data_IF_191667437584
#
_entry.id   IF_191667437584
#
_cell.length_a   1.000
_cell.length_b   1.000
_cell.length_c   1.000
_cell.angle_alpha   90.00
_cell.angle_beta   90.00
_cell.angle_gamma   90.00
#
_symmetry.space_group_name_H-M   'P 1'
#
loop_
_entity.id
_entity.type
_entity.pdbx_description
1 polymer ?
#
# COMPACT_ATOMS: atom_id res chain seq x y z
N UNK A 1 28.23 73.88 -29.31
CA UNK A 1 28.40 72.58 -30.61
C UNK A 1 28.50 71.26 -29.76
N UNK A 2 28.41 70.52 -31.07
CA UNK A 2 27.37 69.50 -31.23
C UNK A 2 28.08 68.26 -30.37
N UNK A 3 26.78 67.50 -29.57
CA UNK A 3 26.50 65.95 -30.03
C UNK A 3 27.39 64.88 -29.43
N UNK A 4 27.35 64.52 -28.55
CA UNK A 4 27.79 62.71 -28.91
C UNK A 4 27.28 61.72 -27.42
N UNK A 5 26.02 60.87 -27.88
CA UNK A 5 25.69 59.25 -27.25
C UNK A 5 26.40 58.88 -26.97
N UNK A 6 26.20 57.45 -26.17
CA UNK A 6 26.84 56.10 -26.34
C UNK A 6 27.59 55.75 -25.05
N UNK A 7 27.51 54.24 -24.49
CA UNK A 7 26.66 53.19 -24.84
C UNK A 7 26.68 52.95 -23.10
N UNK A 8 25.62 51.76 -22.82
CA UNK A 8 25.40 50.86 -21.84
C UNK A 8 26.69 49.97 -21.96
N UNK A 9 27.34 49.29 -20.80
CA UNK A 9 27.63 47.93 -20.94
C UNK A 9 27.65 47.40 -19.26
N UNK A 10 26.98 46.67 -19.28
CA UNK A 10 26.38 46.26 -17.78
C UNK A 10 27.50 44.85 -17.45
N UNK A 11 27.24 44.41 -16.45
CA UNK A 11 28.35 43.13 -15.64
C UNK A 11 29.49 42.50 -16.13
N UNK A 12 30.25 42.62 -15.43
CA UNK A 12 30.64 40.83 -15.09
C UNK A 12 31.50 41.21 -13.18
N UNK A 13 30.92 40.76 -12.63
CA UNK A 13 31.22 40.29 -11.40
C UNK A 13 30.85 39.03 -10.96
N UNK A 14 31.69 38.27 -11.75
CA UNK A 14 31.52 36.86 -10.59
C UNK A 14 31.79 36.68 -9.79
N UNK A 15 31.08 36.70 -8.55
CA UNK A 15 31.65 36.18 -7.44
C UNK A 15 32.00 34.60 -7.15
N UNK A 16 33.10 34.01 -7.23
CA UNK A 16 33.78 32.86 -7.17
C UNK A 16 33.38 32.58 -5.55
N UNK A 17 32.07 31.87 -5.27
CA UNK A 17 32.42 31.20 -3.84
C UNK A 17 32.11 30.07 -4.63
N UNK A 18 33.21 29.11 -4.77
CA UNK A 18 33.68 27.82 -4.74
C UNK A 18 34.34 27.30 -3.63
N UNK A 19 34.29 27.42 -2.17
CA UNK A 19 34.86 26.10 -1.37
C UNK A 19 33.42 25.54 -0.73
N UNK A 20 32.78 24.42 -1.36
CA UNK A 20 32.03 23.87 -0.67
C UNK A 20 33.04 22.74 0.43
N UNK A 21 33.29 23.54 1.35
CA UNK A 21 33.96 22.09 2.10
C UNK A 21 33.08 21.04 2.37
N UNK A 22 33.17 19.77 1.54
CA UNK A 22 32.58 18.88 2.27
C UNK A 22 32.67 18.21 3.74
N UNK A 23 31.87 18.77 4.55
CA UNK A 23 31.24 18.73 5.76
C UNK A 23 30.73 17.43 5.11
N UNK A 24 31.02 16.43 5.39
CA UNK A 24 30.64 15.19 5.56
C UNK A 24 29.72 15.20 7.27
N UNK A 25 28.57 15.56 6.31
CA UNK A 25 27.38 16.54 7.81
C UNK A 25 27.48 14.42 8.14
N UNK A 26 28.18 14.30 9.51
CA UNK A 26 28.14 12.99 10.58
C UNK A 26 25.71 13.30 10.44
N UNK A 27 25.24 12.48 10.04
CA UNK A 27 24.11 12.30 10.03
C UNK A 27 23.68 12.22 11.49
N UNK A 28 22.98 13.32 12.27
CA UNK A 28 22.64 13.17 13.20
C UNK A 28 21.90 11.24 13.57
N UNK A 29 22.29 10.96 15.09
CA UNK A 29 21.22 9.94 14.93
C UNK A 29 19.93 9.97 15.13
N UNK A 30 19.65 9.96 13.55
CA UNK A 30 18.11 9.70 13.27
C UNK A 30 17.39 8.91 13.83
N UNK A 31 16.27 8.99 14.71
CA UNK A 31 15.66 8.05 15.33
C UNK A 31 15.01 7.53 14.44
N UNK A 32 15.16 6.83 13.15
CA UNK A 32 15.03 5.81 12.23
C UNK A 32 13.83 4.92 12.44
N UNK A 33 12.61 5.16 12.31
CA UNK A 33 11.20 4.33 12.57
C UNK A 33 10.51 3.89 11.39
N UNK A 34 9.85 2.54 11.55
CA UNK A 34 9.21 1.91 10.23
C UNK A 34 7.59 2.04 10.89
N UNK A 35 6.81 2.10 9.85
CA UNK A 35 5.63 2.18 10.41
C UNK A 35 4.92 1.42 9.16
N UNK A 36 3.40 1.27 9.07
CA UNK A 36 2.55 0.96 8.02
C UNK A 36 1.66 2.63 7.06
N UNK A 37 1.89 2.85 6.12
CA UNK A 37 1.47 3.96 5.23
C UNK A 37 -0.25 3.86 5.39
N UNK A 38 -0.89 4.55 5.80
CA UNK A 38 -2.17 4.52 5.38
C UNK A 38 -2.93 4.96 7.35
N UNK A 39 -4.36 4.07 7.04
CA UNK A 39 -5.32 3.92 7.97
C UNK A 39 -5.17 3.16 8.85
N UNK A 40 -5.16 2.41 10.05
CA UNK A 40 -5.52 1.27 10.90
C UNK A 40 -5.69 -0.12 10.25
N UNK A 41 -6.47 0.37 9.25
CA UNK A 41 -7.27 -0.72 8.81
C UNK A 41 -7.31 -0.49 7.23
N UNK A 42 -7.20 -1.68 6.40
CA UNK A 42 -7.14 -1.66 5.04
C UNK A 42 -8.43 -2.60 4.14
N UNK A 43 -9.25 -2.09 3.29
CA UNK A 43 -9.74 -3.60 2.72
C UNK A 43 -8.98 -3.63 1.62
N UNK A 44 -8.79 -5.08 1.04
CA UNK A 44 -8.55 -5.80 0.04
C UNK A 44 -9.70 -6.57 -0.52
N UNK A 45 -9.92 -6.25 -1.76
CA UNK A 45 -11.01 -7.24 -2.56
C UNK A 45 -10.11 -8.73 -3.63
N UNK A 46 -10.38 -9.83 -3.10
CA UNK A 46 -9.72 -11.05 -3.83
C UNK A 46 -11.37 -11.61 -4.17
N UNK A 47 -10.66 -12.31 -5.51
CA UNK A 47 -11.50 -13.49 -5.89
C UNK A 47 -11.56 -14.34 -5.01
N UNK A 48 -12.64 -15.08 -5.42
CA UNK A 48 -12.47 -16.69 -4.59
C UNK A 48 -11.99 -17.61 -5.57
N UNK A 49 -11.61 -18.67 -5.22
CA UNK A 49 -11.46 -20.27 -5.91
C UNK A 49 -10.30 -20.09 -6.38
N UNK A 50 -8.89 -18.98 -6.27
CA UNK A 50 -7.76 -18.45 -6.84
C UNK A 50 -6.84 -17.74 -6.06
N UNK A 51 -5.46 -17.75 -6.36
CA UNK A 51 -4.63 -16.99 -5.88
C UNK A 51 -4.95 -15.21 -6.13
N UNK A 52 -4.55 -14.59 -4.95
CA UNK A 52 -4.71 -13.11 -5.27
C UNK A 52 -3.46 -12.91 -4.24
N UNK A 53 -2.48 -12.15 -5.40
CA UNK A 53 -1.36 -10.89 -4.79
C UNK A 53 -1.73 -10.01 -4.41
N UNK A 54 -1.84 -9.29 -3.13
CA UNK A 54 -2.21 -8.14 -2.50
C UNK A 54 -0.59 -7.04 -3.01
N UNK A 55 -0.53 -5.94 -3.60
CA UNK A 55 0.83 -5.36 -3.91
C UNK A 55 0.26 -3.85 -3.14
N UNK A 56 -0.53 -3.63 -2.53
CA UNK A 56 -0.55 -2.21 -2.02
C UNK A 56 -0.81 -2.26 -0.47
N UNK A 57 0.07 -3.71 -0.08
CA UNK A 57 0.61 -3.35 1.53
C UNK A 57 1.88 -2.60 1.60
N UNK A 58 2.11 -1.37 2.06
CA UNK A 58 3.47 -0.80 1.96
C UNK A 58 4.01 -0.43 3.42
N UNK A 59 5.32 -0.96 3.74
CA UNK A 59 5.77 -0.05 4.92
C UNK A 59 6.92 0.79 4.42
N UNK A 60 7.02 1.88 5.48
CA UNK A 60 7.48 2.93 5.01
C UNK A 60 8.55 3.60 6.57
N UNK A 61 9.69 4.16 5.79
CA UNK A 61 10.38 4.87 6.86
C UNK A 61 10.66 6.37 6.84
N UNK A 62 11.05 6.97 8.34
CA UNK A 62 10.90 8.64 8.11
C UNK A 62 11.83 9.08 7.22
N UNK A 63 13.17 8.64 7.08
CA UNK A 63 13.90 9.33 6.20
C UNK A 63 14.26 7.88 4.95
N UNK A 64 14.62 7.96 4.01
CA UNK A 64 15.53 7.08 3.34
C UNK A 64 16.76 6.50 4.23
N UNK A 65 16.73 5.23 3.90
CA UNK A 65 17.60 3.83 4.35
C UNK A 65 19.05 4.34 4.48
N UNK A 66 19.88 4.66 5.23
CA UNK A 66 22.05 5.52 4.72
C UNK A 66 21.87 4.03 4.54
N UNK A 67 21.53 2.40 4.98
CA UNK A 67 22.08 1.08 4.64
C UNK A 67 20.71 -0.11 4.93
N UNK A 68 21.17 -1.51 4.49
CA UNK A 68 20.22 -2.40 4.51
C UNK A 68 19.29 -2.34 6.04
N UNK A 69 18.11 -1.72 6.33
CA UNK A 69 17.27 -2.32 7.61
C UNK A 69 16.35 -3.34 7.32
N UNK A 70 16.22 -4.05 8.09
CA UNK A 70 15.41 -4.87 8.51
C UNK A 70 14.35 -4.86 9.77
N UNK A 71 12.77 -5.36 9.56
CA UNK A 71 12.31 -5.21 10.83
C UNK A 71 11.18 -6.78 10.53
N UNK A 72 10.63 -7.35 11.96
CA UNK A 72 10.11 -8.37 11.65
C UNK A 72 8.58 -8.06 11.71
N UNK A 73 7.57 -8.95 10.48
CA UNK A 73 5.98 -8.64 10.53
C UNK A 73 5.79 -9.89 11.06
N UNK A 74 4.98 -9.67 12.35
CA UNK A 74 3.91 -11.10 13.01
C UNK A 74 2.72 -10.80 11.87
N UNK A 75 2.21 -11.70 11.82
CA UNK A 75 0.61 -11.81 11.49
C UNK A 75 -0.36 -13.01 11.97
N UNK A 76 -1.75 -12.43 12.08
CA UNK A 76 -2.50 -13.28 12.61
C UNK A 76 -2.72 -13.28 14.11
N UNK A 77 -2.68 -12.39 14.68
CA UNK A 77 -3.12 -12.17 15.86
C UNK A 77 -4.33 -11.81 16.18
N UNK A 78 -4.71 -13.22 17.25
CA UNK A 78 -6.08 -13.29 17.44
C UNK A 78 -6.61 -12.13 18.51
N UNK A 79 -5.78 -12.08 19.50
CA UNK A 79 -6.11 -11.33 20.05
C UNK A 79 -6.32 -9.94 19.82
N UNK A 80 -5.31 -9.07 18.99
CA UNK A 80 -5.65 -7.93 18.37
C UNK A 80 -6.95 -7.88 17.69
N UNK A 81 -7.06 -8.79 16.98
CA UNK A 81 -8.57 -9.08 15.60
C UNK A 81 -9.93 -8.93 17.30
N UNK A 82 -9.77 -9.56 18.14
CA UNK A 82 -10.71 -9.38 18.86
C UNK A 82 -10.98 -8.17 19.58
N UNK A 83 -10.06 -7.41 20.21
CA UNK A 83 -9.73 -6.08 20.97
C UNK A 83 -10.24 -5.05 19.58
N UNK A 84 -10.10 -5.69 18.35
CA UNK A 84 -10.33 -4.30 17.30
C UNK A 84 -11.72 -4.64 17.46
N UNK A 85 -12.32 -5.76 16.85
CA UNK A 85 -14.00 -6.40 16.70
C UNK A 85 -14.86 -5.46 17.62
N UNK A 86 -14.12 -5.79 18.97
CA UNK A 86 -15.35 -5.35 20.33
C UNK A 86 -15.15 -3.83 20.29
N UNK A 87 -14.19 -2.97 20.14
CA UNK A 87 -13.57 -1.69 19.65
C UNK A 87 -15.04 -1.00 18.67
N UNK A 88 -14.73 -1.30 17.81
CA UNK A 88 -15.63 -1.19 16.92
C UNK A 88 -17.05 -1.42 16.31
N UNK A 89 -17.32 -2.76 17.36
CA UNK A 89 -18.58 -3.02 17.16
C UNK A 89 -18.83 -4.22 15.45
N UNK A 90 -17.63 -4.78 15.63
CA UNK A 90 -17.44 -5.31 14.28
C UNK A 90 -16.92 -7.30 14.25
N UNK A 91 -17.39 -7.68 13.22
CA UNK A 91 -17.15 -9.18 13.76
C UNK A 91 -16.82 -10.20 12.56
N UNK A 92 -15.10 -9.37 12.59
CA UNK A 92 -14.01 -10.28 11.34
C UNK A 92 -13.99 -11.31 12.01
N UNK A 93 -14.20 -12.46 10.96
CA UNK A 93 -13.15 -14.06 11.29
C UNK A 93 -11.92 -13.70 10.89
N UNK A 94 -10.76 -14.41 11.57
CA UNK A 94 -9.10 -13.97 11.43
C UNK A 94 -9.02 -15.34 10.40
N UNK A 95 -8.31 -14.61 9.39
CA UNK A 95 -7.71 -15.25 8.25
C UNK A 95 -7.17 -16.41 8.59
N UNK A 96 -7.35 -17.79 8.13
CA UNK A 96 -7.03 -18.99 8.84
C UNK A 96 -5.48 -19.09 8.17
N UNK A 97 -4.55 -19.20 8.29
CA UNK A 97 -2.99 -19.49 8.58
C UNK A 97 -2.59 -20.28 7.28
N UNK A 98 -3.06 -21.20 6.92
CA UNK A 98 -2.94 -22.09 5.45
C UNK A 98 -3.24 -21.47 4.33
N UNK A 99 -4.18 -20.11 4.55
CA UNK A 99 -5.11 -19.34 3.33
C UNK A 99 -3.94 -17.84 3.25
N UNK A 100 -3.07 -18.21 3.45
CA UNK A 100 -2.43 -16.71 3.03
C UNK A 100 -0.64 -17.39 2.69
N UNK A 101 0.40 -16.70 2.70
CA UNK A 101 1.39 -16.09 2.56
C UNK A 101 1.98 -14.95 2.52
N UNK A 102 3.32 -14.73 3.32
CA UNK A 102 3.36 -13.34 3.35
C UNK A 102 4.95 -13.54 4.08
N UNK A 103 5.67 -12.60 3.63
CA UNK A 103 7.68 -12.36 4.02
C UNK A 103 7.37 -11.92 5.38
N UNK A 104 7.66 -12.69 6.91
CA UNK A 104 8.05 -12.36 7.81
C UNK A 104 9.41 -11.29 8.31
N UNK A 105 10.16 -10.99 7.36
CA UNK A 105 10.76 -9.91 7.34
C UNK A 105 10.63 -8.93 6.30
N UNK A 106 10.29 -7.65 6.81
CA UNK A 106 10.38 -6.51 5.97
C UNK A 106 11.72 -6.15 5.60
N UNK A 107 12.01 -5.65 4.47
CA UNK A 107 13.65 -5.42 4.00
C UNK A 107 13.71 -4.11 3.34
N UNK A 108 14.19 -2.59 3.83
CA UNK A 108 14.64 -1.62 3.34
C UNK A 108 16.27 -1.86 2.49
N UNK A 109 15.79 -1.57 1.34
CA UNK A 109 17.54 -1.72 0.55
C UNK A 109 17.81 0.11 0.69
N UNK A 110 19.42 0.23 0.98
CA UNK A 110 20.12 1.19 0.76
C UNK A 110 19.20 2.58 0.24
N UNK A 111 18.84 3.72 0.42
CA UNK A 111 17.88 4.44 -0.53
C UNK A 111 16.94 4.57 -0.10
N UNK A 112 16.30 3.44 -0.14
CA UNK A 112 14.94 2.80 -0.39
C UNK A 112 13.79 3.88 1.14
N UNK A 113 12.88 4.56 0.96
CA UNK A 113 11.89 4.71 2.05
C UNK A 113 10.98 3.81 2.41
N UNK A 114 10.23 3.80 1.44
CA UNK A 114 8.87 2.62 1.11
C UNK A 114 9.35 1.14 0.57
N UNK A 115 9.04 -0.02 1.42
CA UNK A 115 9.13 -1.54 0.68
C UNK A 115 7.66 -1.69 0.72
N UNK A 116 6.84 -2.74 -0.61
CA UNK A 116 5.84 -3.18 -0.75
C UNK A 116 6.22 -4.54 -0.07
N UNK A 117 4.99 -4.94 0.56
CA UNK A 117 4.91 -6.22 1.59
C UNK A 117 3.87 -6.95 0.50
N UNK A 118 4.32 -7.95 -0.04
CA UNK A 118 3.87 -8.86 -0.80
C UNK A 118 3.11 -9.89 0.31
N UNK A 119 1.48 -9.78 0.13
CA UNK A 119 0.41 -11.28 0.22
C UNK A 119 0.09 -11.74 -0.47
N UNK A 120 0.02 -13.25 -0.47
CA UNK A 120 -0.79 -13.69 -1.63
C UNK A 120 -1.43 -14.48 -0.80
N UNK A 121 -2.74 -14.27 -0.71
CA UNK A 121 -4.20 -14.83 -0.43
C UNK A 121 -4.49 -15.88 -1.22
N UNK A 122 -5.07 -17.47 -0.72
CA UNK A 122 -4.84 -18.59 -1.51
C UNK A 122 -6.17 -19.44 -1.38
N UNK A 123 -6.98 -19.46 -2.19
CA UNK A 123 -8.18 -20.19 -2.45
C UNK A 123 -9.48 -20.52 -1.34
N UNK A 124 -9.55 -18.85 -0.94
CA UNK A 124 -10.24 -18.01 -0.36
C UNK A 124 -11.69 -18.21 -0.69
N UNK A 125 -12.38 -18.82 0.82
CA UNK A 125 -14.19 -19.06 0.22
C UNK A 125 -14.96 -18.27 1.08
N UNK A 126 -16.04 -17.43 0.98
CA UNK A 126 -16.68 -17.09 2.16
C UNK A 126 -18.16 -17.50 2.18
N UNK A 127 -18.41 -17.55 3.28
CA UNK A 127 -19.23 -18.34 3.61
C UNK A 127 -20.91 -17.01 3.84
N UNK A 128 -21.76 -17.14 3.72
CA UNK A 128 -22.53 -15.89 4.80
C UNK A 128 -22.52 -14.67 5.30
N UNK A 129 -22.16 -14.20 4.12
CA UNK A 129 -21.30 -12.57 4.25
C UNK A 129 -20.32 -12.20 5.40
N UNK A 130 -19.35 -13.60 5.56
CA UNK A 130 -18.51 -13.56 6.26
C UNK A 130 -17.39 -12.88 6.00
N UNK A 131 -16.58 -11.58 6.75
CA UNK A 131 -15.50 -11.09 6.19
C UNK A 131 -14.34 -11.79 6.77
N UNK A 132 -13.36 -11.86 6.31
CA UNK A 132 -11.94 -12.14 6.85
C UNK A 132 -11.29 -11.15 7.14
N UNK A 133 -10.53 -11.15 8.14
CA UNK A 133 -9.01 -10.39 8.52
C UNK A 133 -7.96 -10.70 8.83
N UNK A 134 -7.00 -9.95 8.69
CA UNK A 134 -5.52 -10.50 8.92
C UNK A 134 -4.82 -9.19 9.77
N UNK A 135 -4.65 -9.32 10.40
CA UNK A 135 -3.86 -8.36 11.51
C UNK A 135 -2.44 -8.74 10.96
N UNK A 136 -1.54 -7.76 10.74
CA UNK A 136 -0.40 -7.00 10.72
C UNK A 136 0.04 -6.48 11.58
N UNK A 137 1.58 -6.95 12.49
CA UNK A 137 2.16 -5.60 13.26
C UNK A 137 3.69 -6.31 12.63
N UNK A 138 4.14 -4.65 12.88
CA UNK A 138 5.74 -4.74 12.63
C UNK A 138 6.44 -4.94 14.28
N UNK A 139 7.16 -5.70 14.45
CA UNK A 139 7.46 -5.79 16.00
C UNK A 139 9.43 -5.04 15.37
N UNK A 140 9.77 -4.67 16.59
CA UNK A 140 11.05 -4.29 17.10
C UNK A 140 12.12 -4.89 16.88
N UNK A 141 13.07 -4.94 15.84
CA UNK A 141 14.31 -5.26 15.71
C UNK A 141 15.40 -4.14 16.07
N UNK A 142 16.66 -4.81 16.79
CA UNK A 142 17.92 -4.15 16.82
C UNK A 142 18.19 -3.00 16.41
N UNK A 143 17.56 -3.15 14.60
CA UNK A 143 17.93 -2.85 13.33
C UNK A 143 17.18 -0.98 13.39
N UNK A 144 15.84 -1.10 14.05
CA UNK A 144 14.82 0.05 13.93
C UNK A 144 13.79 -0.07 14.63
N UNK A 145 13.18 0.77 15.14
CA UNK A 145 11.58 0.35 15.55
C UNK A 145 10.37 1.14 15.28
N UNK A 146 9.29 0.67 15.38
CA UNK A 146 8.37 0.84 14.95
C UNK A 146 7.34 2.39 15.32
N UNK A 147 6.90 2.70 15.04
CA UNK A 147 5.99 4.23 15.31
C UNK A 147 4.48 3.54 16.22
N UNK A 148 4.74 3.91 17.43
CA UNK A 148 4.02 3.71 18.51
C UNK A 148 2.59 4.17 17.59
N UNK A 149 1.45 3.67 17.28
CA UNK A 149 0.03 3.21 17.40
C UNK A 149 0.35 3.12 15.87
N UNK A 150 1.19 2.82 14.74
CA UNK A 150 0.97 3.02 13.31
C UNK A 150 1.92 1.69 13.15
N UNK A 151 2.32 0.70 13.92
CA UNK A 151 3.21 -0.62 14.09
C UNK A 151 1.51 -1.89 13.49
N UNK A 152 0.06 -1.47 13.59
CA UNK A 152 -0.49 -2.35 13.48
C UNK A 152 -0.92 -2.09 12.65
N UNK A 153 -1.46 -2.69 11.86
CA UNK A 153 -2.62 -3.42 10.33
C UNK A 153 -3.46 -3.74 10.18
N UNK A 154 -4.84 -3.58 9.96
CA UNK A 154 -5.61 -4.54 9.73
C UNK A 154 -6.27 -5.01 8.92
N UNK A 155 -6.16 -5.46 7.77
CA UNK A 155 -6.31 -6.52 5.83
C UNK A 155 -7.50 -6.48 6.48
N UNK A 156 -8.93 -5.89 5.99
CA UNK A 156 -9.97 -6.38 6.03
C UNK A 156 -10.03 -7.21 4.36
N UNK A 157 -10.60 -8.52 3.98
CA UNK A 157 -10.44 -9.24 3.21
C UNK A 157 -12.31 -9.43 2.65
N UNK A 158 -12.38 -9.24 1.74
CA UNK A 158 -13.73 -9.21 1.10
C UNK A 158 -13.63 -10.05 -0.03
N UNK A 159 -14.80 -10.10 -0.34
CA UNK A 159 -14.98 -10.51 -2.00
C UNK A 159 -15.29 -9.81 -3.08
N UNK A 160 -14.77 -9.81 -4.01
CA UNK A 160 -14.75 -9.31 -5.24
C UNK A 160 -16.04 -9.54 -5.92
N UNK A 161 -16.81 -8.64 -5.46
CA UNK A 161 -18.26 -9.29 -6.10
C UNK A 161 -18.79 -8.76 -7.37
N UNK A 162 -18.38 -9.80 -8.44
CA UNK A 162 -18.35 -9.33 -9.79
C UNK A 162 -20.30 -9.51 -10.11
N UNK A 163 -21.14 -8.67 -10.16
CA UNK A 163 -22.10 -8.87 -10.77
C UNK A 163 -22.40 -9.33 -12.32
N UNK A 164 -22.78 -10.18 -12.55
CA UNK A 164 -22.92 -10.59 -14.11
C UNK A 164 -24.22 -10.21 -14.21
N UNK A 165 -24.20 -9.14 -15.03
CA UNK A 165 -25.36 -8.67 -15.17
C UNK A 165 -25.82 -9.59 -17.06
N UNK A 166 -26.90 -9.61 -16.97
CA UNK A 166 -27.40 -10.32 -18.27
C UNK A 166 -27.91 -9.40 -19.02
N UNK A 167 -27.59 -9.50 -20.48
CA UNK A 167 -28.36 -8.52 -21.38
C UNK A 167 -29.06 -9.04 -21.99
N UNK A 168 -30.03 -8.99 -21.75
CA UNK A 168 -31.37 -9.33 -22.56
C UNK A 168 -31.63 -8.63 -23.85
N UNK A 169 -31.47 -9.04 -24.68
CA UNK A 169 -31.79 -8.88 -26.39
C UNK A 169 -32.92 -8.99 -26.84
N UNK A 170 -33.73 -7.79 -27.06
CA UNK A 170 -35.23 -7.62 -27.35
C UNK A 170 -34.94 -7.94 -28.99
N UNK A 171 -35.09 -9.07 -29.47
CA UNK A 171 -35.60 -9.75 -30.36
C UNK A 171 -37.18 -9.96 -30.92
N UNK A 172 -37.36 -8.01 -31.74
CA UNK A 172 -38.60 -8.38 -32.33
C UNK A 172 -38.57 -9.48 -32.68
N UNK A 173 -40.02 -9.72 -32.49
CA UNK A 173 -40.63 -11.09 -33.30
C UNK A 173 -41.67 -10.69 -34.59
N UNK A 174 -40.90 -9.81 -35.57
CA UNK A 174 -41.38 -9.96 -36.86
C UNK A 174 -41.54 -11.09 -37.19
N UNK A 175 -43.07 -11.02 -36.98
CA UNK A 175 -44.14 -12.23 -37.48
C UNK A 175 -44.27 -11.71 -38.92
N UNK A 176 -43.50 -12.57 -40.56
CA UNK A 176 -43.70 -12.45 -41.58
C UNK A 176 -44.62 -13.57 -41.76
N UNK A 177 -46.39 -13.17 -41.71
CA UNK A 177 -47.21 -14.21 -42.38
C UNK A 177 -47.51 -13.61 -44.25
N UNK A 178 -46.43 -14.13 -44.92
CA UNK A 178 -46.84 -13.77 -46.32
C UNK A 178 -48.16 -14.92 -47.10
N UNK A 179 -48.97 -14.71 -47.60
CA UNK A 179 -50.15 -15.03 -47.85
C UNK A 179 -50.35 -16.27 -48.68
N UNK A 180 -51.45 -16.15 -48.89
CA UNK A 180 -52.35 -17.08 -50.11
C UNK A 180 -52.68 -18.94 -49.43
N UNK A 181 -54.03 -18.81 -49.16
CA UNK A 181 -54.89 -19.76 -49.69
C UNK A 181 -55.97 -20.24 -49.74
N UNK A 182 -57.33 -19.18 -49.87
CA UNK A 182 -58.61 -19.47 -50.63
C UNK A 182 -59.29 -18.80 -51.53
#
# INVERSE_FOLDING_TARGET
MMKKIFLILSLLSIVACKDETTEKIAHPNIDQKVYFVGNKSQEVFVQEYQENNLENVKAQLIYPAEKNLFADLLTGDAQYLADYNERYGVNYKLLPADKYKVDEIIVFGKGERETPITITIKNLIFNNDEVYALPLQIVNRKSIQAIDGQEHLLLVIRPNIYRKVFKMGTTSVTSYRNSFFK
#
